data_IF_510544463008
#
_entry.id   IF_510544463008
#
_cell.length_a   1.000
_cell.length_b   1.000
_cell.length_c   1.000
_cell.angle_alpha   90.00
_cell.angle_beta   90.00
_cell.angle_gamma   90.00
#
_symmetry.space_group_name_H-M   'P 1'
#
loop_
_entity.id
_entity.type
_entity.pdbx_description
1 polymer ?
#
# COMPACT_ATOMS: atom_id res chain seq x y z
N UNK A 1 -19.35 -13.77 -15.99
CA UNK A 1 -18.73 -12.07 -15.30
C UNK A 1 -17.85 -12.26 -13.53
N UNK A 2 -17.35 -12.41 -13.68
CA UNK A 2 -16.10 -10.94 -13.56
C UNK A 2 -14.57 -10.89 -14.06
N UNK A 3 -14.12 -10.91 -14.93
CA UNK A 3 -12.81 -11.30 -15.48
C UNK A 3 -11.81 -10.01 -15.02
N UNK A 4 -11.21 -9.55 -13.79
CA UNK A 4 -10.78 -8.31 -13.44
C UNK A 4 -9.47 -8.35 -13.71
N UNK A 5 -8.84 -9.31 -14.61
CA UNK A 5 -7.53 -9.51 -15.01
C UNK A 5 -6.86 -8.59 -16.15
N UNK A 6 -7.85 -8.89 -16.98
CA UNK A 6 -6.92 -9.00 -18.36
C UNK A 6 -7.88 -7.59 -19.49
N UNK A 7 -7.91 -6.37 -18.33
CA UNK A 7 -8.29 -5.29 -19.43
C UNK A 7 -6.89 -4.74 -20.51
N UNK A 8 -5.41 -4.62 -19.77
CA UNK A 8 -4.45 -3.98 -20.56
C UNK A 8 -4.18 -5.11 -21.76
N UNK A 9 -4.52 -4.98 -22.98
CA UNK A 9 -4.17 -5.67 -24.19
C UNK A 9 -2.88 -5.15 -24.30
N UNK A 10 -1.85 -3.93 -24.18
CA UNK A 10 -0.90 -3.23 -24.68
C UNK A 10 -1.18 -2.93 -26.12
N UNK A 11 -1.55 -3.62 -27.02
CA UNK A 11 -1.65 -3.45 -28.43
C UNK A 11 -3.16 -3.99 -28.45
N UNK A 12 -4.30 -3.14 -29.45
CA UNK A 12 -5.39 -3.61 -29.42
C UNK A 12 -4.76 -3.63 -31.58
N UNK A 13 -5.78 -4.84 -32.46
CA UNK A 13 -6.54 -4.84 -33.55
C UNK A 13 -7.56 -4.04 -33.88
N UNK A 14 -7.74 -3.35 -34.84
CA UNK A 14 -8.70 -2.46 -35.15
C UNK A 14 -8.71 -2.53 -36.80
N UNK A 15 -9.60 -3.37 -37.75
CA UNK A 15 -9.50 -3.23 -38.85
C UNK A 15 -8.41 -3.34 -39.82
N UNK A 16 -7.73 -4.61 -39.07
CA UNK A 16 -6.62 -5.58 -39.79
C UNK A 16 -5.43 -4.27 -39.21
N UNK A 17 -5.01 -2.87 -38.75
CA UNK A 17 -4.29 -2.20 -37.99
C UNK A 17 -3.76 -2.38 -36.48
N UNK A 18 -2.95 -2.45 -35.97
CA UNK A 18 -2.51 -2.37 -34.87
C UNK A 18 -2.33 -1.03 -34.37
N UNK A 19 -2.55 -0.49 -32.39
CA UNK A 19 -2.70 0.32 -32.04
C UNK A 19 -2.31 0.75 -30.73
N UNK A 20 -1.68 1.20 -30.12
CA UNK A 20 -1.13 0.97 -28.82
C UNK A 20 -2.57 1.06 -28.24
N UNK A 21 -2.62 0.64 -26.93
CA UNK A 21 -3.19 0.37 -25.91
C UNK A 21 -3.54 1.87 -24.87
N UNK A 22 -4.56 2.38 -25.00
CA UNK A 22 -4.79 3.86 -23.87
C UNK A 22 -5.98 3.85 -23.73
N UNK A 23 -5.77 4.31 -22.67
CA UNK A 23 -7.41 4.46 -21.44
C UNK A 23 -7.61 5.57 -20.90
N UNK A 24 -8.90 6.38 -20.86
CA UNK A 24 -8.92 6.78 -19.79
C UNK A 24 -9.91 7.17 -18.82
N UNK A 25 -9.19 6.92 -17.21
CA UNK A 25 -10.79 6.29 -16.38
C UNK A 25 -11.03 7.22 -15.26
N UNK A 26 -11.92 6.95 -14.75
CA UNK A 26 -12.57 8.15 -13.49
C UNK A 26 -12.22 8.17 -12.45
N UNK A 27 -11.23 7.45 -11.98
CA UNK A 27 -9.81 7.25 -11.16
C UNK A 27 -8.95 7.73 -11.41
N UNK A 28 -8.54 8.98 -10.05
CA UNK A 28 -7.07 9.46 -10.24
C UNK A 28 -5.82 8.55 -10.63
N UNK A 29 -6.11 7.22 -9.99
CA UNK A 29 -5.08 6.26 -9.95
C UNK A 29 -5.20 5.15 -11.25
N UNK A 30 -6.11 5.81 -12.09
CA UNK A 30 -6.21 5.34 -13.67
C UNK A 30 -4.32 5.07 -13.67
N UNK A 31 -3.80 6.37 -13.42
CA UNK A 31 -2.13 6.43 -14.21
C UNK A 31 -1.39 5.15 -13.32
N UNK A 32 -1.65 4.00 -12.56
CA UNK A 32 -0.97 3.04 -12.50
C UNK A 32 -0.97 2.45 -13.51
N UNK A 33 -1.50 2.06 -14.60
CA UNK A 33 -1.18 1.25 -15.89
C UNK A 33 -0.13 1.85 -16.83
N UNK A 34 0.62 3.24 -16.45
CA UNK A 34 1.14 3.03 -16.84
C UNK A 34 2.89 2.64 -16.56
N UNK A 35 2.79 1.90 -15.19
CA UNK A 35 3.63 1.66 -15.40
C UNK A 35 3.55 -0.02 -15.96
N UNK A 36 3.13 -0.62 -16.50
CA UNK A 36 2.72 -1.31 -17.10
C UNK A 36 3.06 -1.47 -18.69
N UNK A 37 2.84 -0.31 -18.97
CA UNK A 37 3.16 0.32 -20.65
C UNK A 37 4.68 -0.42 -21.44
N UNK A 38 4.98 -1.52 -20.42
CA UNK A 38 6.63 -1.94 -20.79
C UNK A 38 6.56 -3.82 -20.03
N UNK A 39 5.42 -4.17 -19.33
CA UNK A 39 5.52 -6.00 -19.07
C UNK A 39 4.89 -6.23 -20.01
N UNK A 40 5.75 -7.35 -21.04
CA UNK A 40 5.28 -8.37 -21.67
C UNK A 40 5.14 -9.46 -20.78
N UNK A 41 5.46 -9.85 -20.05
CA UNK A 41 5.75 -11.17 -19.33
C UNK A 41 4.28 -11.80 -19.55
N UNK A 42 4.38 -12.70 -20.20
CA UNK A 42 3.71 -14.39 -20.33
C UNK A 42 2.35 -14.41 -20.19
N UNK A 43 1.39 -13.37 -21.50
CA UNK A 43 0.72 -14.13 -21.93
C UNK A 43 0.63 -15.27 -22.89
N UNK A 44 -0.14 -16.35 -22.67
CA UNK A 44 0.19 -17.97 -23.20
C UNK A 44 0.81 -17.37 -24.78
N UNK A 45 2.22 -18.34 -24.53
CA UNK A 45 2.98 -18.39 -25.75
C UNK A 45 2.32 -18.93 -27.41
N UNK A 46 1.08 -19.13 -27.27
CA UNK A 46 0.23 -18.59 -28.48
C UNK A 46 -0.26 -17.18 -29.24
N UNK A 47 0.22 -16.70 -28.25
CA UNK A 47 -0.74 -14.84 -28.60
C UNK A 47 0.67 -13.75 -28.93
N UNK A 48 1.31 -14.09 -28.81
CA UNK A 48 3.04 -13.02 -28.07
C UNK A 48 3.41 -12.20 -29.27
N UNK A 49 3.96 -12.85 -30.30
CA UNK A 49 5.11 -12.70 -31.82
C UNK A 49 5.03 -10.70 -31.80
N UNK A 50 3.97 -10.52 -31.73
CA UNK A 50 3.03 -8.87 -32.07
C UNK A 50 3.19 -8.01 -31.64
N UNK A 51 2.89 -7.88 -30.60
CA UNK A 51 3.39 -6.60 -29.45
C UNK A 51 4.54 -6.13 -29.59
N UNK A 52 5.27 -7.00 -29.11
CA UNK A 52 6.77 -6.33 -28.85
C UNK A 52 7.54 -6.09 -30.86
N UNK A 53 7.14 -6.86 -31.82
CA UNK A 53 7.52 -6.45 -32.77
C UNK A 53 6.95 -5.15 -33.41
N UNK A 54 5.69 -4.90 -32.98
CA UNK A 54 4.70 -3.45 -33.30
C UNK A 54 5.36 -2.39 -32.92
N UNK A 55 5.64 -2.46 -30.99
CA UNK A 55 6.24 -1.68 -30.44
C UNK A 55 7.80 -1.48 -31.22
N UNK A 56 8.74 -2.19 -31.67
CA UNK A 56 9.84 -2.24 -32.14
C UNK A 56 9.78 -1.48 -33.75
N UNK A 57 9.05 -1.71 -34.24
CA UNK A 57 9.05 -1.27 -35.80
C UNK A 57 8.58 -0.15 -35.82
N UNK A 58 7.62 0.93 -34.75
CA UNK A 58 6.87 2.10 -34.74
C UNK A 58 8.35 3.20 -32.89
N UNK A 59 9.65 2.48 -33.12
CA UNK A 59 10.27 2.70 -32.05
C UNK A 59 9.81 3.63 -30.78
N UNK A 60 8.89 2.99 -30.29
CA UNK A 60 7.87 2.70 -29.05
C UNK A 60 8.69 1.57 -28.18
N UNK A 61 9.44 0.62 -28.45
CA UNK A 61 10.17 -0.02 -27.38
C UNK A 61 11.45 0.65 -27.01
N UNK A 62 11.27 0.31 -25.51
CA UNK A 62 12.19 0.90 -24.69
C UNK A 62 12.88 -0.64 -24.28
N UNK A 63 14.73 -0.16 -24.52
CA UNK A 63 15.30 -1.00 -23.75
C UNK A 63 16.32 -0.36 -22.81
N UNK A 64 15.56 -0.83 -21.19
CA UNK A 64 16.85 0.30 -20.23
C UNK A 64 18.43 -0.52 -19.95
N UNK A 65 18.58 -1.78 -20.69
CA UNK A 65 19.95 -1.98 -20.48
C UNK A 65 20.66 -1.45 -21.62
N UNK A 66 20.21 -1.47 -22.72
CA UNK A 66 20.88 -0.99 -23.92
C UNK A 66 21.29 0.63 -23.86
N UNK A 67 21.68 0.96 -25.01
CA UNK A 67 21.99 2.77 -25.60
C UNK A 67 20.45 3.15 -25.36
N UNK A 68 20.13 4.08 -24.48
CA UNK A 68 18.70 4.75 -24.39
C UNK A 68 19.00 5.91 -25.73
N UNK A 69 18.07 5.82 -26.45
CA UNK A 69 17.82 6.84 -27.29
C UNK A 69 17.54 8.07 -27.01
N UNK A 70 18.37 9.26 -27.09
CA UNK A 70 18.49 10.33 -26.08
C UNK A 70 16.51 10.90 -26.39
N UNK A 71 15.55 11.20 -25.66
CA UNK A 71 14.55 11.91 -25.55
C UNK A 71 14.86 13.32 -24.67
N UNK A 72 14.68 14.35 -26.00
CA UNK A 72 14.23 15.57 -25.43
C UNK A 72 13.33 16.22 -24.13
N UNK A 73 13.34 16.02 -23.09
CA UNK A 73 12.37 16.27 -21.82
C UNK A 73 12.82 18.15 -21.91
N UNK A 74 11.30 18.16 -21.17
CA UNK A 74 11.10 19.58 -21.35
C UNK A 74 12.28 20.23 -19.46
N UNK A 75 12.42 19.03 -18.68
CA UNK A 75 13.71 19.48 -17.27
C UNK A 75 13.68 17.55 -17.35
N UNK A 76 14.89 18.00 -16.42
CA UNK A 76 15.39 16.21 -15.80
C UNK A 76 15.30 16.79 -14.18
N UNK A 77 15.15 15.67 -14.04
CA UNK A 77 15.21 15.23 -12.63
C UNK A 77 16.45 13.70 -12.19
N UNK A 78 16.92 13.94 -11.25
CA UNK A 78 17.80 12.71 -11.04
C UNK A 78 17.29 12.01 -9.17
N UNK A 79 17.50 10.60 -9.54
CA UNK A 79 16.83 9.96 -8.10
C UNK A 79 17.99 8.41 -7.87
N UNK A 80 18.81 8.84 -7.16
CA UNK A 80 19.75 8.00 -6.94
C UNK A 80 19.13 6.96 -6.08
N UNK A 81 18.74 5.88 -6.06
CA UNK A 81 18.31 4.34 -5.56
C UNK A 81 19.07 3.86 -4.38
N UNK A 82 20.25 4.23 -4.12
CA UNK A 82 20.89 4.10 -2.91
C UNK A 82 20.80 5.30 -1.69
N UNK A 83 20.11 6.16 -1.82
CA UNK A 83 19.79 6.67 -0.90
C UNK A 83 18.12 6.78 -0.40
N UNK A 84 17.76 5.88 -0.83
CA UNK A 84 16.26 5.44 -0.81
C UNK A 84 16.57 4.67 0.77
N UNK A 85 15.52 5.51 1.90
CA UNK A 85 15.58 4.56 2.60
C UNK A 85 14.03 4.51 3.20
N UNK A 86 14.01 3.62 4.66
CA UNK A 86 12.54 2.99 4.79
C UNK A 86 12.15 4.05 5.44
N UNK A 87 10.90 4.55 5.26
CA UNK A 87 9.82 6.01 5.27
C UNK A 87 8.63 6.03 5.34
N UNK A 88 7.96 6.61 6.79
CA UNK A 88 6.44 6.51 6.55
C UNK A 88 5.96 7.99 5.61
N UNK A 89 4.75 8.21 5.61
CA UNK A 89 4.32 9.52 5.24
C UNK A 89 3.05 10.30 6.02
N UNK A 90 3.30 11.23 6.67
CA UNK A 90 2.11 11.69 7.71
C UNK A 90 2.40 12.86 8.47
N UNK A 91 1.79 13.29 9.49
CA UNK A 91 0.32 12.34 9.90
C UNK A 91 -0.83 12.76 8.87
N UNK A 92 -0.69 13.76 8.48
CA UNK A 92 -1.93 14.78 7.46
C UNK A 92 -1.77 14.60 5.98
N UNK A 93 -0.60 14.30 5.57
CA UNK A 93 -0.63 14.63 3.98
C UNK A 93 0.34 13.62 3.39
N UNK A 94 -0.08 13.19 2.25
CA UNK A 94 0.69 11.83 1.35
C UNK A 94 2.21 11.90 1.09
N UNK A 95 2.73 13.65 1.27
CA UNK A 95 3.97 13.91 0.70
C UNK A 95 4.84 14.78 2.00
N UNK A 96 4.29 14.30 3.13
CA UNK A 96 5.11 14.99 4.77
C UNK A 96 6.15 13.52 5.02
N UNK A 97 7.24 13.14 4.35
CA UNK A 97 8.04 11.84 4.11
C UNK A 97 8.57 11.95 5.58
N UNK A 98 8.68 11.26 6.23
CA UNK A 98 9.40 11.24 7.60
C UNK A 98 10.30 9.51 7.69
N UNK A 99 11.30 9.63 7.69
CA UNK A 99 12.23 8.64 7.35
C UNK A 99 12.02 7.67 9.12
N UNK A 100 11.69 6.49 8.95
CA UNK A 100 11.84 5.00 9.87
C UNK A 100 12.15 5.83 11.24
N UNK A 101 13.52 5.60 10.92
CA UNK A 101 14.72 6.44 11.90
C UNK A 101 13.99 7.43 12.73
N UNK A 102 13.31 8.18 12.05
CA UNK A 102 13.07 9.37 12.84
C UNK A 102 11.72 9.91 13.22
N UNK A 103 11.02 8.59 12.86
CA UNK A 103 9.09 8.98 13.21
C UNK A 103 9.05 8.79 14.84
N UNK A 104 9.57 8.15 15.39
CA UNK A 104 9.57 8.69 17.00
C UNK A 104 9.73 10.49 17.13
N UNK A 105 10.67 10.96 16.95
CA UNK A 105 11.37 12.00 17.70
C UNK A 105 10.00 13.14 16.60
N UNK A 106 9.65 12.36 15.56
CA UNK A 106 8.74 13.44 14.36
C UNK A 106 7.59 13.26 15.22
N UNK A 107 6.80 12.32 15.47
CA UNK A 107 5.49 12.19 16.34
C UNK A 107 5.41 12.98 17.63
N UNK A 108 6.62 13.10 17.97
CA UNK A 108 6.85 13.92 19.57
C UNK A 108 6.97 14.98 19.49
N UNK A 109 7.22 15.79 18.07
CA UNK A 109 7.57 17.54 17.49
C UNK A 109 6.13 17.91 17.25
N UNK A 110 5.29 16.72 16.43
CA UNK A 110 3.66 17.09 16.21
C UNK A 110 2.73 17.22 17.46
N UNK A 111 3.24 16.61 18.04
CA UNK A 111 2.27 16.46 19.73
C UNK A 111 2.24 17.94 20.50
N UNK A 112 3.53 19.00 19.82
CA UNK A 112 3.75 20.08 20.74
C UNK A 112 3.43 20.99 19.64
N UNK A 113 4.06 20.84 18.32
CA UNK A 113 3.29 22.16 17.49
C UNK A 113 2.34 22.35 17.28
N UNK A 114 1.86 23.79 16.87
CA UNK A 114 0.49 24.66 16.42
C UNK A 114 0.14 23.42 15.32
N UNK A 115 -1.64 23.62 15.78
CA UNK A 115 -2.21 22.83 14.87
C UNK A 115 -1.97 23.08 13.06
N UNK A 116 -1.52 21.94 12.32
CA UNK A 116 -1.31 22.59 11.33
C UNK A 116 -0.68 20.97 10.61
N UNK A 117 -0.43 20.97 9.69
CA UNK A 117 -0.12 19.29 9.03
C UNK A 117 0.60 18.27 9.42
N UNK A 118 1.42 19.08 10.75
CA UNK A 118 2.96 18.55 11.66
C UNK A 118 2.28 18.94 12.73
N UNK A 119 1.01 19.13 13.34
CA UNK A 119 1.01 19.74 14.58
C UNK A 119 -0.37 19.30 15.22
N UNK A 120 -0.52 19.01 17.00
CA UNK A 120 -1.69 18.89 17.44
C UNK A 120 -1.85 19.62 18.17
N UNK A 121 -1.05 20.49 18.36
CA UNK A 121 -0.72 21.47 19.80
C UNK A 121 -1.30 21.21 21.41
N UNK A 122 -0.87 20.24 22.03
CA UNK A 122 -1.35 19.12 22.59
C UNK A 122 -0.55 19.65 23.53
N UNK A 123 -0.95 19.97 24.90
CA UNK A 123 -0.53 20.58 26.49
C UNK A 123 0.55 19.48 26.52
N UNK A 124 2.13 19.83 26.74
CA UNK A 124 2.66 19.40 27.39
C UNK A 124 2.67 18.00 28.79
N UNK A 125 1.68 18.59 29.41
CA UNK A 125 1.33 17.83 30.58
C UNK A 125 0.15 16.78 30.16
N UNK A 126 -0.54 16.55 29.28
CA UNK A 126 -1.46 16.00 28.36
C UNK A 126 -0.65 14.61 27.64
N UNK A 127 0.61 14.76 27.15
CA UNK A 127 1.56 14.00 26.19
C UNK A 127 1.53 12.85 26.91
N UNK A 128 1.91 12.81 28.27
CA UNK A 128 2.21 11.47 29.02
C UNK A 128 1.02 10.69 29.26
N UNK A 129 -0.66 11.51 28.67
CA UNK A 129 -1.94 10.58 29.54
C UNK A 129 -1.76 9.59 29.05
N UNK A 130 -2.31 8.62 29.82
CA UNK A 130 -2.62 7.05 29.89
C UNK A 130 -4.15 7.09 29.99
N UNK A 131 -4.76 6.20 29.29
CA UNK A 131 -6.17 5.92 29.00
C UNK A 131 -6.27 4.52 29.43
N UNK A 132 -6.44 4.31 30.92
CA UNK A 132 -7.11 2.78 31.01
C UNK A 132 -8.77 2.47 30.54
N UNK A 133 -8.65 1.50 29.58
CA UNK A 133 -10.43 0.77 29.20
C UNK A 133 -10.56 -0.47 29.55
N UNK A 134 -11.48 -0.86 29.38
CA UNK A 134 -11.48 -2.59 29.60
C UNK A 134 -12.02 -2.85 28.01
N UNK A 135 -11.62 -3.51 27.44
CA UNK A 135 -11.92 -4.16 26.15
C UNK A 135 -12.20 -5.50 26.22
N UNK A 136 -13.29 -6.38 26.12
CA UNK A 136 -14.08 -7.49 25.90
C UNK A 136 -13.26 -8.73 27.29
N UNK A 137 -13.43 -7.31 28.47
CA UNK A 137 -13.40 -8.19 30.04
C UNK A 137 -11.71 -8.03 30.12
N UNK A 138 -10.91 -7.53 29.34
CA UNK A 138 -9.22 -7.27 29.80
C UNK A 138 -9.09 -5.98 29.90
N UNK A 139 -8.02 -5.08 30.76
CA UNK A 139 -7.85 -4.45 30.98
C UNK A 139 -6.47 -4.15 29.89
N UNK A 140 -6.99 -2.90 29.39
CA UNK A 140 -5.30 -2.26 28.14
C UNK A 140 -5.50 -0.90 28.92
N UNK A 141 -4.51 -0.21 27.84
CA UNK A 141 -4.03 1.36 27.97
C UNK A 141 -3.94 1.75 26.74
N UNK A 142 -4.32 2.66 26.44
CA UNK A 142 -3.69 3.61 25.38
C UNK A 142 -2.98 5.19 25.83
N UNK A 143 -2.31 5.45 25.04
CA UNK A 143 -1.90 6.61 24.83
C UNK A 143 -1.62 7.11 23.29
N UNK A 144 -1.21 8.81 23.18
CA UNK A 144 -0.95 9.09 22.33
C UNK A 144 0.31 8.67 21.44
N UNK A 145 -0.70 8.18 19.91
CA UNK A 145 0.79 7.40 18.96
C UNK A 145 0.99 5.45 19.20
N UNK A 146 -0.36 5.32 19.94
CA UNK A 146 -0.94 4.34 19.97
C UNK A 146 -1.75 3.75 18.63
N UNK A 147 -1.17 3.02 18.12
CA UNK A 147 -2.15 2.09 16.45
C UNK A 147 -3.23 1.67 16.95
N UNK A 148 -4.57 2.01 16.37
CA UNK A 148 -5.93 1.49 16.55
C UNK A 148 -6.42 0.83 15.53
N UNK A 149 -5.60 1.30 14.47
CA UNK A 149 -6.10 0.42 12.71
C UNK A 149 -4.62 -0.07 12.18
N UNK A 150 -4.80 -0.53 11.97
CA UNK A 150 -3.63 -1.43 10.89
C UNK A 150 -4.36 -2.23 9.60
N UNK A 151 -3.83 -1.42 8.25
CA UNK A 151 -4.71 -2.17 7.44
C UNK A 151 -3.92 -2.46 6.33
N UNK A 152 -3.30 -3.24 5.83
CA UNK A 152 -2.65 -4.05 4.35
C UNK A 152 -3.84 -4.05 3.26
N UNK A 153 -4.00 -3.10 3.00
CA UNK A 153 -4.72 -1.94 1.48
C UNK A 153 -4.10 -1.58 0.26
N UNK A 154 -4.98 -0.87 -0.21
CA UNK A 154 -4.57 -0.42 -1.47
C UNK A 154 -4.12 -0.76 -3.08
N UNK A 155 -4.83 -0.80 -4.07
CA UNK A 155 -3.78 -1.39 -5.14
C UNK A 155 -2.33 -0.51 -5.14
N UNK A 156 -2.01 0.40 -4.44
CA UNK A 156 -0.83 0.87 -4.95
C UNK A 156 -0.08 -0.44 -4.36
N UNK A 157 0.08 -0.71 -3.15
CA UNK A 157 1.01 -1.93 -2.48
C UNK A 157 0.71 -3.18 -2.97
N UNK A 158 -0.97 -3.79 -2.80
CA UNK A 158 -1.51 -5.20 -2.82
C UNK A 158 -1.36 -5.93 -4.38
N UNK A 159 -1.61 -4.53 -5.23
CA UNK A 159 -0.56 -5.28 -6.39
C UNK A 159 1.03 -5.85 -6.39
N UNK A 160 1.86 -5.82 -5.99
CA UNK A 160 3.21 -5.98 -5.82
C UNK A 160 2.98 -7.13 -5.41
N UNK A 161 3.87 -8.36 -5.45
CA UNK A 161 3.61 -9.68 -4.73
C UNK A 161 4.97 -9.77 -3.73
N UNK A 162 5.80 -9.02 -4.45
CA UNK A 162 7.55 -8.76 -3.11
C UNK A 162 7.03 -8.14 -2.36
N UNK A 163 6.64 -7.26 -1.97
CA UNK A 163 6.01 -6.63 -0.55
C UNK A 163 4.88 -7.17 0.26
N UNK A 164 3.72 -8.02 -0.42
CA UNK A 164 2.66 -8.54 0.05
C UNK A 164 3.64 -10.17 0.78
N UNK A 165 4.45 -10.52 0.22
CA UNK A 165 5.40 -11.75 0.38
C UNK A 165 5.99 -11.17 1.64
N UNK A 166 6.43 -10.14 1.55
CA UNK A 166 7.73 -9.51 2.21
C UNK A 166 7.18 -9.31 3.75
N UNK A 167 5.84 -8.82 3.83
CA UNK A 167 4.60 -8.76 4.68
C UNK A 167 4.23 -9.99 5.62
N UNK A 168 3.88 -10.70 4.80
CA UNK A 168 3.62 -12.72 4.86
C UNK A 168 4.85 -13.30 5.77
N UNK A 169 6.10 -12.76 5.28
CA UNK A 169 7.03 -13.45 6.08
C UNK A 169 8.03 -12.81 7.41
N UNK A 170 7.36 -11.31 7.68
CA UNK A 170 7.58 -10.71 8.65
C UNK A 170 6.59 -11.37 9.88
N UNK A 171 5.43 -11.45 9.26
CA UNK A 171 4.05 -12.20 9.63
C UNK A 171 4.54 -14.04 10.65
N UNK A 172 5.22 -14.31 9.88
CA UNK A 172 5.95 -15.50 9.70
C UNK A 172 7.07 -15.52 10.91
N UNK A 173 7.81 -14.43 11.04
CA UNK A 173 8.51 -14.36 11.52
C UNK A 173 8.17 -13.97 13.37
N UNK A 174 7.51 -12.96 13.09
CA UNK A 174 6.71 -12.45 14.50
C UNK A 174 6.61 -13.95 15.46
N UNK A 175 5.49 -14.45 14.39
CA UNK A 175 4.64 -15.79 14.88
C UNK A 175 5.96 -17.01 15.40
N UNK A 176 6.99 -16.91 14.54
CA UNK A 176 8.02 -17.88 15.30
C UNK A 176 8.43 -17.22 16.37
N UNK A 177 8.55 -16.02 16.52
CA UNK A 177 9.16 -15.23 18.11
C UNK A 177 8.34 -14.74 19.20
N UNK A 178 6.81 -15.71 18.88
CA UNK A 178 5.82 -15.33 20.05
C UNK A 178 5.08 -14.21 19.94
N UNK A 179 5.16 -12.86 19.20
CA UNK A 179 4.94 -11.95 19.10
C UNK A 179 3.22 -11.57 18.19
N UNK A 180 2.48 -11.20 19.40
CA UNK A 180 1.15 -10.91 19.09
C UNK A 180 0.62 -9.23 19.12
N UNK A 181 -0.22 -9.06 18.11
CA UNK A 181 -0.91 -7.90 18.11
C UNK A 181 -1.86 -7.53 18.98
N UNK A 182 -1.96 -6.15 19.67
CA UNK A 182 -2.34 -5.78 20.48
C UNK A 182 -4.21 -5.77 20.33
N UNK A 183 -4.97 -6.25 21.14
CA UNK A 183 -6.04 -6.83 21.03
C UNK A 183 -7.27 -6.18 20.17
N UNK A 184 -6.57 -4.73 21.05
CA UNK A 184 -8.01 -3.74 20.50
C UNK A 184 -7.38 -2.99 18.55
N UNK A 185 -6.27 -3.38 18.50
CA UNK A 185 -6.12 -2.97 17.22
C UNK A 185 -6.76 -3.64 16.02
N UNK A 186 -7.69 -2.70 15.27
CA UNK A 186 -8.42 -2.93 14.28
C UNK A 186 -7.12 -3.77 13.17
N UNK A 187 -6.95 -4.91 12.52
CA UNK A 187 -6.30 -5.05 11.87
C UNK A 187 -7.33 -5.59 10.98
N UNK A 188 -6.35 -5.63 9.59
CA UNK A 188 -7.42 -6.05 7.84
C UNK A 188 -6.47 -6.09 6.67
N UNK A 189 -6.62 -7.05 5.79
CA UNK A 189 -6.04 -7.66 4.40
C UNK A 189 -7.26 -7.23 3.42
N UNK A 190 -6.97 -6.12 3.07
CA UNK A 190 -7.77 -5.77 1.88
C UNK A 190 -7.50 -6.21 0.35
N UNK A 191 -6.98 -7.14 0.17
CA UNK A 191 -6.33 -7.60 -1.73
C UNK A 191 -7.04 -6.60 -2.70
N UNK A 192 -6.22 -6.29 -3.81
CA UNK A 192 -6.75 -5.39 -4.41
C UNK A 192 -7.20 -6.62 -5.82
N UNK A 193 -7.28 -7.79 -5.81
CA UNK A 193 -7.12 -9.26 -6.66
C UNK A 193 -6.92 -10.19 -5.52
N UNK A 194 -7.82 -11.46 -5.92
CA UNK A 194 -7.86 -12.97 -5.77
C UNK A 194 -6.67 -13.28 -5.99
N UNK A 195 -5.78 -13.01 -6.79
CA UNK A 195 -4.29 -13.51 -7.14
C UNK A 195 -3.38 -13.13 -6.00
N UNK A 196 -4.32 -12.20 -5.10
CA UNK A 196 -2.98 -11.78 -3.70
C UNK A 196 -3.36 -12.92 -2.85
N UNK A 197 -4.57 -13.61 -2.64
CA UNK A 197 -4.93 -14.95 -1.58
C UNK A 197 -4.30 -15.50 -2.05
N UNK A 198 -4.34 -16.13 -3.60
CA UNK A 198 -4.00 -17.68 -3.91
C UNK A 198 -2.50 -17.40 -4.03
N UNK A 199 -1.36 -16.66 -3.81
CA UNK A 199 -0.07 -16.63 -3.93
C UNK A 199 -0.05 -17.10 -2.27
N UNK A 200 -0.58 -16.20 -1.76
CA UNK A 200 0.09 -16.21 -0.28
C UNK A 200 -1.11 -17.82 0.67
N UNK A 201 -2.03 -18.38 0.04
CA UNK A 201 -2.14 -19.47 0.09
C UNK A 201 -1.21 -20.33 0.07
N UNK A 202 -1.32 -20.60 -1.44
CA UNK A 202 -0.28 -21.79 -1.83
C UNK A 202 1.14 -21.57 -1.26
N UNK A 203 1.83 -20.32 -0.66
CA UNK A 203 3.39 -20.69 -0.41
C UNK A 203 2.91 -20.71 1.44
N UNK A 204 1.78 -20.72 1.41
CA UNK A 204 1.64 -21.32 3.20
C UNK A 204 1.39 -20.50 3.73
N UNK A 205 1.60 -18.78 3.57
CA UNK A 205 2.13 -17.82 4.55
C UNK A 205 1.03 -17.49 5.02
N UNK A 206 -0.62 -17.36 4.56
CA UNK A 206 -1.78 -16.45 4.62
C UNK A 206 -2.09 -16.68 5.96
N UNK A 207 -1.77 -18.25 6.55
CA UNK A 207 -1.75 -18.44 8.03
C UNK A 207 -1.34 -17.14 9.27
N UNK A 208 -0.05 -16.85 8.96
CA UNK A 208 0.76 -16.38 9.67
C UNK A 208 0.17 -14.60 9.91
N UNK A 209 -0.43 -14.31 8.90
CA UNK A 209 -1.37 -13.05 8.82
C UNK A 209 -2.44 -12.69 9.35
N UNK A 210 -2.97 -14.36 9.19
CA UNK A 210 -4.45 -14.81 10.06
C UNK A 210 -4.09 -14.55 11.46
N UNK A 211 -3.26 -14.92 12.39
CA UNK A 211 -2.68 -15.49 13.21
C UNK A 211 -2.57 -13.88 14.13
N UNK A 212 -1.92 -13.23 13.36
CA UNK A 212 -1.76 -11.96 13.85
C UNK A 212 -3.19 -11.08 13.41
N UNK A 213 -3.93 -11.37 12.99
CA UNK A 213 -5.54 -10.43 12.83
C UNK A 213 -5.72 -10.06 11.16
N UNK A 214 -4.48 -10.01 10.47
CA UNK A 214 -4.88 -9.32 8.91
C UNK A 214 -5.11 -10.90 7.75
N UNK A 215 -6.56 -11.01 8.71
CA UNK A 215 -7.63 -12.05 7.65
C UNK A 215 -7.96 -10.76 6.67
N UNK A 216 -8.40 -11.47 5.65
CA UNK A 216 -8.93 -11.33 4.60
C UNK A 216 -10.08 -10.22 4.99
N UNK A 217 -10.43 -9.08 4.72
CA UNK A 217 -11.88 -8.15 5.06
C UNK A 217 -12.54 -8.30 3.42
N UNK A 218 -11.98 -8.40 2.53
CA UNK A 218 -12.22 -7.91 1.07
C UNK A 218 -12.11 -7.33 0.38
N UNK A 219 -12.00 -7.34 -0.95
CA UNK A 219 -11.40 -7.02 -2.40
C UNK A 219 -12.01 -6.24 -2.61
N UNK A 220 -11.23 -4.97 -2.38
CA UNK A 220 -11.69 -3.17 -2.60
C UNK A 220 -10.82 -2.64 -2.23
N UNK A 221 -10.57 -1.02 -2.57
CA UNK A 221 -10.55 0.17 -1.68
C UNK A 221 -10.52 0.00 -0.20
N UNK A 222 -11.42 -0.67 0.51
CA UNK A 222 -11.56 -0.65 1.93
C UNK A 222 -11.18 0.50 2.31
N UNK A 223 -10.16 0.15 3.49
CA UNK A 223 -9.41 1.68 4.72
C UNK A 223 -8.59 2.88 3.59
N UNK A 224 -8.23 2.28 2.28
CA UNK A 224 -7.54 2.78 1.17
C UNK A 224 -8.57 4.00 0.66
N UNK A 225 -10.08 4.24 0.64
CA UNK A 225 -11.00 5.62 0.32
C UNK A 225 -11.59 5.42 1.82
N UNK A 226 -11.12 5.58 2.90
CA UNK A 226 -11.80 5.91 4.00
C UNK A 226 -12.66 5.02 4.89
N UNK A 227 -13.16 3.99 4.08
CA UNK A 227 -14.25 2.98 4.48
C UNK A 227 -12.89 1.72 5.18
N UNK A 228 -13.07 2.32 6.58
CA UNK A 228 -11.78 1.47 7.40
C UNK A 228 -13.03 0.81 8.26
N UNK A 229 -14.20 1.34 8.62
CA UNK A 229 -15.55 0.91 9.43
C UNK A 229 -15.08 1.35 10.29
N UNK A 230 -16.27 1.36 11.44
CA UNK A 230 -16.18 1.90 12.91
C UNK A 230 -15.37 0.74 14.10
N UNK A 231 -14.62 1.88 14.76
CA UNK A 231 -13.58 1.23 16.00
C UNK A 231 -14.54 0.55 16.86
N UNK A 232 -14.09 -0.42 17.66
CA UNK A 232 -15.08 -0.71 18.51
C UNK A 232 -15.32 0.45 19.68
N UNK A 233 -16.26 0.12 20.53
CA UNK A 233 -17.05 1.16 21.02
C UNK A 233 -15.74 1.89 22.07
N UNK A 234 -15.79 0.39 23.02
CA UNK A 234 -14.31 0.77 24.14
C UNK A 234 -13.49 1.60 23.65
N UNK A 235 -12.46 1.28 22.50
CA UNK A 235 -11.63 1.97 21.79
C UNK A 235 -12.06 3.68 21.25
N UNK A 236 -13.08 3.63 20.49
CA UNK A 236 -13.70 4.71 20.30
C UNK A 236 -13.58 5.85 21.62
N UNK A 237 -14.30 5.38 22.62
CA UNK A 237 -14.72 6.41 23.74
C UNK A 237 -13.20 6.61 24.97
N UNK A 238 -12.52 5.43 24.76
CA UNK A 238 -10.83 6.14 25.23
C UNK A 238 -10.17 7.00 24.08
N UNK A 239 -10.64 7.09 22.89
CA UNK A 239 -10.07 8.22 22.01
C UNK A 239 -10.81 9.57 22.73
N UNK A 240 -11.97 9.42 22.51
CA UNK A 240 -13.24 10.87 22.14
C UNK A 240 -13.07 11.56 23.85
N UNK A 241 -13.96 10.61 24.85
CA UNK A 241 -14.02 11.01 25.92
C UNK A 241 -12.91 11.12 27.25
N UNK A 242 -11.66 10.75 26.81
CA UNK A 242 -10.78 10.83 27.81
C UNK A 242 -9.09 11.30 27.09
N UNK A 243 -9.45 11.47 25.45
CA UNK A 243 -8.15 11.92 24.79
C UNK A 243 -7.82 13.64 24.60
#
# INVERSE_FOLDING_TARGET
>A
MVSSIWFNPSTWVREGMLYPDSVMGTDLQTTMINGWLGSWWDRSRSCNAWPESYFMANKMFVDHNGQLEERVYSSHLELNLKDVEPCVSGPKRPHDRVPLREMKEDWKSCLNNRIGFKGFAIPKKSQTKVVEFSFRGRTAELRHGDVVIAAITSCTNTSNPSIMLGAALVAKKACELCLEVKHWIKTGLAPGSIVVTKYLEKSGLQKYLDKLGFNTVGYGCTTCSGNSGDLDEEVASAISDDG
#
